data_IF_803861985256
#
_entry.id   IF_803861985256
#
_cell.length_a   1.000
_cell.length_b   1.000
_cell.length_c   1.000
_cell.angle_alpha   90.00
_cell.angle_beta   90.00
_cell.angle_gamma   90.00
#
_symmetry.space_group_name_H-M   'P 1'
#
loop_
_entity.id
_entity.type
_entity.pdbx_description
1 polymer ?
#
# COMPACT_ATOMS: atom_id res chain seq x y z
N UNK A 1 15.35 59.96 17.75
CA UNK A 1 15.49 59.46 16.50
C UNK A 1 16.53 58.89 16.29
N UNK A 2 16.61 57.35 15.87
CA UNK A 2 15.27 56.70 14.79
C UNK A 2 15.19 55.36 15.44
N UNK A 3 14.16 54.68 16.34
CA UNK A 3 13.88 53.37 16.06
C UNK A 3 13.93 52.22 14.86
N UNK A 4 14.45 51.31 14.91
CA UNK A 4 15.03 50.65 13.21
C UNK A 4 13.99 49.37 13.70
N UNK A 5 12.73 49.24 13.24
CA UNK A 5 12.37 47.87 13.75
C UNK A 5 12.71 46.72 12.18
N UNK A 6 13.45 45.36 12.76
CA UNK A 6 13.89 45.34 11.34
C UNK A 6 13.04 44.07 11.60
N UNK A 7 11.58 44.21 10.71
CA UNK A 7 10.55 42.95 10.28
C UNK A 7 11.42 42.02 9.85
N UNK A 8 11.58 40.97 10.70
CA UNK A 8 12.36 39.23 9.63
C UNK A 8 10.98 38.68 9.23
N UNK A 9 10.47 38.48 8.06
CA UNK A 9 9.76 38.03 7.59
C UNK A 9 9.89 36.40 7.70
N UNK A 10 8.71 36.20 8.39
CA UNK A 10 8.68 34.62 8.65
C UNK A 10 8.02 34.10 7.50
N UNK A 11 9.18 33.63 6.53
CA UNK A 11 9.16 32.17 5.82
C UNK A 11 8.77 31.34 6.37
N UNK A 12 6.95 30.88 5.99
CA UNK A 12 6.03 29.73 6.11
C UNK A 12 6.56 28.58 4.57
N UNK A 13 7.84 27.90 5.13
CA UNK A 13 8.26 26.90 4.61
C UNK A 13 6.75 26.19 4.06
N UNK A 14 5.72 25.71 3.67
CA UNK A 14 4.73 25.26 2.91
C UNK A 14 5.29 23.97 2.31
N UNK A 15 5.46 22.93 3.22
CA UNK A 15 6.14 21.34 2.85
C UNK A 15 4.94 21.46 2.13
N UNK A 16 4.71 20.96 0.94
CA UNK A 16 4.07 20.36 -0.10
C UNK A 16 4.37 18.86 0.31
N UNK A 17 3.44 18.37 1.53
CA UNK A 17 3.18 16.73 1.30
C UNK A 17 2.69 16.53 0.33
N UNK A 18 3.17 16.02 -0.59
CA UNK A 18 2.56 14.95 -1.72
C UNK A 18 2.39 13.90 -0.98
N UNK A 19 1.38 14.12 -0.75
CA UNK A 19 0.31 12.81 -0.05
C UNK A 19 0.37 11.60 -1.08
N UNK A 20 1.16 10.40 -0.75
CA UNK A 20 1.05 9.55 -1.75
C UNK A 20 -0.56 9.09 -2.13
N UNK A 21 -0.64 9.31 -3.25
CA UNK A 21 -2.40 8.85 -3.62
C UNK A 21 -2.07 7.08 -2.96
N UNK A 22 -3.34 6.85 -2.61
CA UNK A 22 -3.51 5.74 -1.51
C UNK A 22 -3.91 4.96 -2.50
N UNK A 23 -3.50 4.13 -3.33
CA UNK A 23 -3.75 2.95 -4.79
C UNK A 23 -3.87 2.03 -3.56
N UNK A 24 -5.47 1.98 -4.32
CA UNK A 24 -6.98 1.13 -3.91
C UNK A 24 -6.42 -0.42 -4.20
N UNK A 25 -5.95 -1.09 -3.08
CA UNK A 25 -5.75 -2.55 -3.43
C UNK A 25 -6.23 -3.41 -3.14
N UNK A 26 -6.61 -4.25 -4.30
CA UNK A 26 -7.27 -5.39 -4.13
C UNK A 26 -6.44 -6.92 -4.13
N UNK A 27 -6.92 -7.66 -3.36
CA UNK A 27 -6.77 -9.07 -3.90
C UNK A 27 -7.12 -10.05 -4.94
N UNK A 28 -6.53 -10.58 -5.67
CA UNK A 28 -7.01 -11.06 -6.89
C UNK A 28 -6.95 -12.83 -6.79
N UNK A 29 -8.04 -13.52 -6.57
CA UNK A 29 -8.44 -14.50 -6.11
C UNK A 29 -8.22 -15.64 -7.30
N UNK A 30 -7.76 -16.84 -7.32
CA UNK A 30 -7.36 -17.80 -8.50
C UNK A 30 -8.51 -18.19 -9.32
N UNK A 31 -9.67 -17.43 -9.38
CA UNK A 31 -10.64 -18.04 -10.46
C UNK A 31 -11.11 -16.19 -10.54
N UNK A 32 -10.16 -15.09 -10.32
CA UNK A 32 -10.19 -14.03 -11.13
C UNK A 32 -10.62 -12.85 -10.27
N UNK A 33 -11.55 -13.56 -9.93
CA UNK A 33 -12.18 -12.76 -8.12
C UNK A 33 -11.50 -11.35 -7.90
N UNK A 34 -12.05 -10.53 -7.71
CA UNK A 34 -10.93 -9.30 -6.82
C UNK A 34 -12.18 -8.79 -5.88
N UNK A 35 -11.44 -9.19 -4.53
CA UNK A 35 -11.61 -8.39 -2.98
C UNK A 35 -10.84 -7.24 -2.61
N UNK A 36 -12.00 -6.94 -2.01
CA UNK A 36 -11.19 -5.94 -1.14
C UNK A 36 -10.52 -6.16 0.05
N UNK A 37 -9.56 -5.29 0.20
CA UNK A 37 -8.35 -5.81 1.70
C UNK A 37 -9.37 -5.62 2.92
N UNK A 38 -9.98 -4.85 3.00
CA UNK A 38 -11.55 -4.68 3.99
C UNK A 38 -12.35 -6.10 4.36
N UNK A 39 -12.81 -6.66 3.21
CA UNK A 39 -13.33 -7.69 3.22
C UNK A 39 -12.73 -8.90 3.52
N UNK A 40 -11.12 -9.24 3.09
CA UNK A 40 -10.50 -9.75 2.89
C UNK A 40 -9.88 -9.88 4.80
N UNK A 41 -9.89 -8.77 5.55
CA UNK A 41 -9.55 -8.32 6.68
C UNK A 41 -10.80 -9.02 7.72
N UNK A 42 -12.24 -8.76 7.31
CA UNK A 42 -13.73 -9.40 7.98
C UNK A 42 -13.12 -11.13 7.82
N UNK A 43 -12.49 -11.90 7.54
CA UNK A 43 -12.24 -13.42 7.34
C UNK A 43 -10.93 -13.64 7.90
N UNK A 44 -9.83 -12.84 7.59
CA UNK A 44 -8.84 -13.61 7.95
C UNK A 44 -7.92 -11.99 8.62
N UNK A 45 -7.85 -12.12 9.82
CA UNK A 45 -7.27 -11.04 10.61
C UNK A 45 -5.57 -10.69 10.43
N UNK A 46 -4.76 -11.79 9.49
CA UNK A 46 -3.55 -11.43 8.94
C UNK A 46 -3.33 -10.10 7.85
N UNK A 47 -5.34 -9.55 7.11
CA UNK A 47 -5.46 -8.72 7.00
C UNK A 47 -5.77 -7.29 7.49
N UNK A 48 -5.97 -7.63 9.14
CA UNK A 48 -5.85 -6.24 9.49
C UNK A 48 -5.27 -5.50 9.59
N UNK A 49 -5.30 -3.99 9.23
CA UNK A 49 -4.80 -3.18 9.24
C UNK A 49 -3.94 -3.02 7.95
N UNK A 50 -3.88 -3.92 6.98
CA UNK A 50 -3.46 -3.79 5.72
C UNK A 50 -3.46 -2.88 5.05
N UNK A 51 -3.31 -1.95 4.73
CA UNK A 51 -3.43 -1.23 3.59
C UNK A 51 -3.32 -1.15 2.25
N UNK A 52 -2.25 -2.35 1.64
CA UNK A 52 -1.61 -2.92 0.80
C UNK A 52 -0.68 -3.89 0.65
N UNK A 53 0.12 -4.64 -0.33
CA UNK A 53 1.20 -5.41 -0.57
C UNK A 53 2.60 -4.81 0.55
N UNK A 54 2.76 -4.11 0.55
CA UNK A 54 4.29 -3.70 1.50
C UNK A 54 3.97 -3.79 2.93
N UNK A 55 2.48 -3.41 3.20
CA UNK A 55 1.80 -3.36 4.66
C UNK A 55 1.44 -4.73 5.29
N UNK A 56 0.92 -5.51 4.14
CA UNK A 56 1.19 -7.02 4.27
C UNK A 56 2.79 -7.79 4.69
N UNK A 57 3.34 -7.52 3.44
CA UNK A 57 4.85 -7.79 4.14
C UNK A 57 5.22 -7.81 5.09
N UNK A 58 5.11 -6.45 5.76
CA UNK A 58 5.84 -5.60 6.65
C UNK A 58 4.98 -6.56 8.05
N UNK A 59 3.72 -6.90 8.09
CA UNK A 59 3.40 -7.28 8.95
C UNK A 59 3.80 -8.84 8.81
N UNK A 60 4.13 -9.41 7.87
CA UNK A 60 4.79 -11.36 7.78
C UNK A 60 5.98 -10.74 8.53
N UNK A 61 6.82 -10.05 8.11
CA UNK A 61 8.20 -9.95 8.73
C UNK A 61 8.31 -9.74 10.00
N UNK A 62 7.53 -8.54 10.66
CA UNK A 62 7.21 -8.58 12.07
C UNK A 62 7.12 -9.39 12.78
N UNK A 63 6.60 -10.46 12.15
CA UNK A 63 6.00 -12.11 12.66
C UNK A 63 6.83 -13.32 12.42
N UNK A 64 7.98 -12.84 12.01
CA UNK A 64 9.26 -13.45 12.00
C UNK A 64 9.25 -14.55 10.48
N UNK A 65 8.49 -14.23 9.53
CA UNK A 65 8.36 -14.96 7.95
C UNK A 65 9.14 -14.47 7.20
N UNK A 66 9.35 -14.85 6.90
CA UNK A 66 10.57 -14.56 4.98
C UNK A 66 9.11 -14.54 4.27
N UNK A 67 9.43 -12.83 3.73
CA UNK A 67 8.66 -12.49 2.61
C UNK A 67 9.37 -12.25 1.15
N UNK A 68 8.89 -12.57 0.09
CA UNK A 68 9.27 -12.41 -1.08
C UNK A 68 8.29 -11.36 -1.65
N UNK A 69 8.53 -10.36 -2.19
CA UNK A 69 7.79 -9.30 -3.02
C UNK A 69 8.27 -9.10 -4.36
N UNK A 70 7.76 -9.49 -6.10
CA UNK A 70 7.83 -9.46 -6.97
C UNK A 70 6.70 -8.12 -7.56
N UNK A 71 7.31 -6.96 -8.05
CA UNK A 71 6.45 -6.00 -8.06
C UNK A 71 6.36 -5.92 -9.74
N UNK A 72 5.15 -6.01 -10.44
CA UNK A 72 4.89 -5.88 -11.81
C UNK A 72 3.84 -4.89 -12.62
N UNK A 73 5.03 -3.76 -13.15
CA UNK A 73 4.31 -2.73 -14.03
C UNK A 73 3.31 -3.42 -14.94
N UNK A 74 1.83 -3.57 -14.99
CA UNK A 74 1.42 -4.14 -16.38
C UNK A 74 0.55 -3.27 -17.28
N UNK A 75 0.54 -3.40 -18.31
CA UNK A 75 -0.35 -2.50 -19.05
C UNK A 75 -1.42 -1.92 -18.78
N UNK A 76 -1.92 -2.32 -17.99
CA UNK A 76 -3.26 -2.48 -17.41
C UNK A 76 -3.26 -1.90 -15.40
N UNK A 77 -2.05 -1.72 -15.10
CA UNK A 77 -1.93 -1.42 -14.27
C UNK A 77 -0.73 -2.13 -12.84
N UNK A 78 -0.88 -1.89 -12.21
CA UNK A 78 0.01 -2.74 -10.87
C UNK A 78 -0.14 -4.04 -10.15
N UNK A 79 0.48 -4.92 -10.43
CA UNK A 79 0.40 -6.46 -9.85
C UNK A 79 1.41 -6.94 -9.16
N UNK A 80 1.30 -6.88 -7.50
CA UNK A 80 2.26 -7.24 -6.77
C UNK A 80 2.15 -8.57 -5.98
N UNK A 81 2.88 -9.37 -6.16
CA UNK A 81 2.75 -10.80 -5.62
C UNK A 81 3.69 -10.86 -4.49
N UNK A 82 3.23 -10.70 -3.29
CA UNK A 82 3.71 -11.32 -2.12
C UNK A 82 3.49 -12.93 -1.52
N UNK A 83 5.17 -13.26 -1.37
CA UNK A 83 5.13 -14.98 -0.93
C UNK A 83 5.19 -15.16 0.41
N UNK A 84 4.89 -15.61 1.18
CA UNK A 84 5.46 -16.29 2.69
C UNK A 84 5.81 -17.81 2.41
N UNK A 85 6.50 -18.19 2.22
CA UNK A 85 6.86 -19.75 1.70
C UNK A 85 6.49 -20.43 2.90
N UNK A 86 6.41 -19.80 4.22
CA UNK A 86 6.71 -20.34 6.06
C UNK A 86 5.13 -20.69 6.21
N UNK A 87 3.93 -20.21 5.24
CA UNK A 87 2.94 -20.20 5.97
C UNK A 87 2.18 -20.94 4.37
N UNK A 88 3.00 -21.72 3.69
CA UNK A 88 2.59 -21.29 1.99
C UNK A 88 1.34 -20.43 1.29
N UNK A 89 1.50 -19.41 1.43
CA UNK A 89 1.05 -18.06 0.95
C UNK A 89 1.67 -17.88 -0.26
N UNK A 90 0.91 -17.69 -1.01
CA UNK A 90 1.07 -16.95 -2.32
C UNK A 90 -0.16 -15.87 -3.10
N UNK A 91 -0.20 -14.69 -2.66
CA UNK A 91 -0.94 -13.74 -2.80
C UNK A 91 -0.67 -12.87 -3.62
N UNK A 92 -1.72 -12.33 -4.49
CA UNK A 92 -1.27 -11.47 -5.79
C UNK A 92 -2.63 -10.20 -5.47
N UNK A 93 -1.52 -9.07 -5.06
CA UNK A 93 -2.44 -7.59 -5.08
C UNK A 93 -2.39 -6.96 -6.32
N UNK A 94 -3.32 -6.46 -6.28
CA UNK A 94 -3.70 -5.62 -7.76
C UNK A 94 -4.39 -4.19 -7.29
N UNK A 95 -3.63 -3.33 -8.41
CA UNK A 95 -4.53 -2.07 -7.90
C UNK A 95 -6.03 -2.40 -8.59
N UNK A 96 -6.79 -1.53 -8.39
CA UNK A 96 -8.46 -1.44 -8.80
C UNK A 96 -8.85 -1.21 -9.90
N UNK A 97 -7.70 -0.44 -10.79
CA UNK A 97 -7.32 -0.33 -12.36
C UNK A 97 -8.18 -1.86 -13.13
N UNK A 98 -6.62 -3.00 -12.48
CA UNK A 98 -6.59 -4.31 -12.87
C UNK A 98 -8.44 -5.07 -12.82
N UNK A 99 -9.13 -4.74 -11.84
CA UNK A 99 -9.85 -5.32 -11.52
C UNK A 99 -11.64 -4.45 -11.86
N UNK A 100 -11.27 -3.60 -12.47
CA UNK A 100 -12.84 -2.54 -12.67
C UNK A 100 -12.84 -3.10 -14.20
N UNK A 101 -11.76 -3.89 -15.07
CA UNK A 101 -11.86 -4.12 -16.35
C UNK A 101 -12.22 -5.47 -17.20
N UNK A 102 -13.42 -5.73 -16.46
CA UNK A 102 -14.45 -6.85 -16.44
C UNK A 102 -15.80 -6.85 -17.60
#
# INVERSE_FOLDING_TARGET
MRQIILAVPMIAVVCALSVPAIADWRLMGRHGGCESLSDAAKRKSEFDGVSGPRDFAAKMRRSGERVNITDQATATGRVVTVEVPGRGLSLIFVGSEVCAKR
#
